data_IF_499546515914
#
_entry.id   IF_499546515914
#
_cell.length_a   1.000
_cell.length_b   1.000
_cell.length_c   1.000
_cell.angle_alpha   90.00
_cell.angle_beta   90.00
_cell.angle_gamma   90.00
#
_symmetry.space_group_name_H-M   'P 1'
#
loop_
_entity.id
_entity.type
_entity.pdbx_description
1 polymer ?
#
# COMPACT_ATOMS: atom_id res chain seq x y z
N UNK A 1 -5.69 -37.38 28.60
CA UNK A 1 -6.31 -36.61 27.26
C UNK A 1 -6.61 -35.17 27.50
N UNK A 2 -6.29 -34.99 26.66
CA UNK A 2 -6.68 -33.32 26.04
C UNK A 2 -6.79 -33.43 24.22
N UNK A 3 -8.17 -32.97 24.06
CA UNK A 3 -8.37 -32.50 22.66
C UNK A 3 -7.84 -31.16 22.14
N UNK A 4 -7.31 -31.53 21.57
CA UNK A 4 -6.96 -30.03 20.75
C UNK A 4 -8.36 -29.79 19.86
N UNK A 5 -9.02 -28.91 19.74
CA UNK A 5 -9.85 -27.84 19.13
C UNK A 5 -8.98 -27.98 17.94
N UNK A 6 -9.12 -28.12 16.80
CA UNK A 6 -8.86 -27.97 15.30
C UNK A 6 -9.41 -26.48 15.71
N UNK A 7 -8.39 -25.12 15.35
CA UNK A 7 -8.96 -24.23 15.12
C UNK A 7 -9.39 -23.82 13.59
N UNK A 8 -10.92 -23.78 13.51
CA UNK A 8 -11.33 -23.88 12.11
C UNK A 8 -10.46 -22.47 11.56
N UNK A 9 -9.94 -23.07 10.62
CA UNK A 9 -8.92 -22.28 9.58
C UNK A 9 -9.96 -21.44 8.52
N UNK A 10 -11.10 -20.76 9.17
CA UNK A 10 -12.17 -20.25 8.72
C UNK A 10 -11.41 -18.51 8.32
N UNK A 11 -10.47 -18.36 7.64
CA UNK A 11 -9.84 -16.95 7.76
C UNK A 11 -10.34 -17.32 6.18
N UNK A 12 -11.64 -16.68 5.77
CA UNK A 12 -12.32 -16.23 5.24
C UNK A 12 -11.20 -15.03 3.87
N UNK A 13 -10.82 -15.41 3.28
CA UNK A 13 -10.13 -14.90 2.26
C UNK A 13 -10.85 -14.40 1.35
N UNK A 14 -11.48 -13.50 2.32
CA UNK A 14 -12.22 -12.42 1.15
C UNK A 14 -11.80 -11.33 1.23
N UNK A 15 -10.15 -11.48 -0.03
CA UNK A 15 -10.02 -9.95 -0.20
C UNK A 15 -10.29 -10.70 -2.18
N UNK A 16 -11.61 -10.19 -2.16
CA UNK A 16 -12.26 -10.48 -3.50
C UNK A 16 -11.44 -9.53 -4.38
N UNK A 17 -10.67 -10.55 -5.66
CA UNK A 17 -10.07 -10.09 -6.18
C UNK A 17 -9.69 -7.75 -6.55
N UNK A 18 -8.51 -7.48 -6.22
CA UNK A 18 -8.56 -6.28 -6.14
C UNK A 18 -7.81 -6.01 -7.04
N UNK A 19 -8.92 -5.71 -7.60
CA UNK A 19 -8.74 -4.79 -9.24
C UNK A 19 -6.94 -3.73 -8.51
N UNK A 20 -5.99 -4.02 -9.92
CA UNK A 20 -5.03 -3.63 -9.47
C UNK A 20 -5.28 -1.80 -9.38
N UNK A 21 -5.62 -1.28 -8.38
CA UNK A 21 -5.77 0.21 -8.41
C UNK A 21 -4.48 1.07 -9.40
N UNK A 22 -4.76 1.24 -10.13
CA UNK A 22 -3.39 2.23 -11.26
C UNK A 22 -3.07 3.09 -10.53
N UNK A 23 -3.29 3.92 -9.69
CA UNK A 23 -2.94 4.54 -8.36
C UNK A 23 -2.45 3.56 -7.18
N UNK A 24 -1.93 3.04 -7.50
CA UNK A 24 -1.21 1.58 -5.99
C UNK A 24 0.10 2.44 -6.30
N UNK A 25 1.05 2.41 -5.59
CA UNK A 25 2.84 2.39 -5.24
C UNK A 25 2.67 0.71 -5.44
N UNK A 26 3.93 0.46 -6.17
CA UNK A 26 4.70 -0.75 -6.20
C UNK A 26 5.38 -0.98 -4.62
N UNK A 27 5.74 -2.31 -4.13
CA UNK A 27 6.48 -1.92 -3.28
C UNK A 27 8.11 -1.49 -3.86
N UNK A 28 8.28 -1.78 -4.81
CA UNK A 28 9.54 -1.08 -5.59
C UNK A 28 9.70 0.86 -5.08
N UNK A 29 8.56 1.18 -5.80
CA UNK A 29 7.94 2.64 -5.13
C UNK A 29 8.39 3.06 -4.17
N UNK A 30 7.76 2.20 -3.53
CA UNK A 30 7.38 2.62 -1.55
C UNK A 30 8.87 2.22 -0.50
N UNK A 31 9.61 1.38 -1.32
CA UNK A 31 11.10 1.14 -1.06
C UNK A 31 11.82 2.43 -1.35
N UNK A 32 12.20 2.88 -2.12
CA UNK A 32 12.51 4.16 -2.76
C UNK A 32 11.81 5.08 -2.17
N UNK A 33 10.88 5.24 -1.86
CA UNK A 33 10.27 6.49 -1.20
C UNK A 33 11.01 6.78 0.53
N UNK A 34 10.80 5.33 1.47
CA UNK A 34 11.43 4.96 2.53
C UNK A 34 13.26 5.31 2.46
N UNK A 35 14.05 4.96 1.66
CA UNK A 35 15.13 5.34 1.22
C UNK A 35 15.22 6.90 0.97
N UNK A 36 14.68 7.52 0.35
CA UNK A 36 14.56 9.07 -0.17
C UNK A 36 14.06 9.95 1.38
N UNK A 37 13.16 9.36 1.86
CA UNK A 37 12.82 9.92 3.52
C UNK A 37 14.15 9.96 4.29
N UNK A 38 14.81 8.41 4.46
CA UNK A 38 15.57 8.20 5.37
C UNK A 38 17.16 9.34 4.71
N UNK A 39 17.02 9.07 4.15
CA UNK A 39 18.39 10.64 3.26
C UNK A 39 18.21 12.21 3.64
N UNK A 40 16.83 12.15 3.63
CA UNK A 40 16.59 13.69 4.51
C UNK A 40 15.90 13.64 6.34
N UNK A 41 16.37 12.65 7.07
CA UNK A 41 16.22 12.43 8.44
C UNK A 41 14.86 12.36 8.33
N UNK A 42 13.69 11.95 7.27
CA UNK A 42 12.21 11.81 7.72
C UNK A 42 11.70 10.87 8.38
N UNK A 43 11.14 10.70 9.04
CA UNK A 43 10.61 9.60 9.85
C UNK A 43 9.65 9.40 10.40
N UNK A 44 8.65 8.19 11.02
CA UNK A 44 7.63 8.25 11.43
C UNK A 44 6.08 8.58 11.02
N UNK A 45 5.61 9.31 11.23
CA UNK A 45 4.33 9.66 10.79
C UNK A 45 4.63 10.84 9.76
N UNK A 46 5.83 11.41 9.50
CA UNK A 46 5.89 12.04 8.07
C UNK A 46 6.65 11.59 7.00
N UNK A 47 7.24 10.27 7.56
CA UNK A 47 7.42 9.59 6.13
C UNK A 47 6.67 8.72 5.77
N UNK A 48 5.25 8.34 6.55
CA UNK A 48 4.17 7.71 5.87
C UNK A 48 3.29 8.93 5.24
N UNK A 49 3.30 10.17 5.79
CA UNK A 49 3.04 11.70 5.28
C UNK A 49 3.18 11.34 3.46
N UNK A 50 4.18 11.68 3.31
CA UNK A 50 5.49 11.67 2.20
C UNK A 50 4.53 10.32 1.26
N UNK A 51 4.74 9.27 1.89
CA UNK A 51 4.42 8.09 0.71
C UNK A 51 2.81 8.15 0.65
N UNK A 52 1.99 8.59 1.27
CA UNK A 52 0.47 8.88 1.23
C UNK A 52 0.12 10.55 -0.22
N UNK A 53 1.10 11.02 -0.10
CA UNK A 53 1.17 12.12 -0.77
C UNK A 53 1.52 12.09 -2.14
N UNK A 54 2.39 11.14 -2.22
CA UNK A 54 2.78 10.49 -3.59
C UNK A 54 1.62 9.52 -4.21
N UNK A 55 1.45 9.00 -3.44
CA UNK A 55 0.61 7.73 -3.87
C UNK A 55 -0.94 8.77 -4.52
N UNK A 56 -1.50 9.64 -3.78
CA UNK A 56 -2.26 10.89 -4.29
C UNK A 56 -1.89 11.52 -5.48
N UNK A 57 -0.45 11.85 -5.79
CA UNK A 57 -0.67 12.99 -6.48
C UNK A 57 -0.61 12.00 -8.08
N UNK A 58 0.24 10.47 -7.87
CA UNK A 58 0.01 9.24 -8.98
C UNK A 58 -1.49 9.17 -9.33
N UNK A 59 -2.36 8.91 -8.16
CA UNK A 59 -3.68 8.91 -8.80
C UNK A 59 -4.36 10.20 -9.49
N UNK A 60 -3.96 11.63 -9.03
CA UNK A 60 -4.39 13.00 -9.61
C UNK A 60 -3.77 12.78 -10.95
N UNK A 61 -2.55 12.55 -11.20
CA UNK A 61 -2.33 12.46 -12.51
C UNK A 61 -2.71 11.74 -13.88
N UNK A 62 -3.20 10.32 -12.95
CA UNK A 62 -3.78 9.35 -13.92
C UNK A 62 -5.63 9.94 -13.90
N UNK A 63 -5.92 10.53 -13.45
CA UNK A 63 -7.62 11.37 -13.08
C UNK A 63 -7.39 12.16 -14.40
N UNK A 64 -6.40 13.35 -14.97
CA UNK A 64 -5.30 13.98 -15.39
C UNK A 64 -5.55 13.80 -17.09
N UNK A 65 -5.29 12.24 -16.78
CA UNK A 65 -5.15 12.04 -18.38
C UNK A 65 -6.10 11.95 -19.21
N UNK A 66 -6.16 13.00 -20.34
CA UNK A 66 -7.57 12.91 -21.32
C UNK A 66 -7.52 11.30 -21.65
N UNK A 67 -9.05 10.78 -21.63
CA UNK A 67 -9.70 10.10 -22.19
C UNK A 67 -9.55 9.67 -23.46
N UNK A 68 -8.62 9.44 -24.25
CA UNK A 68 -8.64 9.13 -25.51
C UNK A 68 -9.84 7.92 -25.97
#
# INVERSE_FOLDING_TARGET
MFEAKNIEDDNTNNLGESVPDPAALTREEVADLIRLAETHGISGTAQLQLILRVKNLKKQAYAKLPKN
#
